data_IF_963215206866
#
_entry.id   IF_963215206866
#
_cell.length_a   1.000
_cell.length_b   1.000
_cell.length_c   1.000
_cell.angle_alpha   90.00
_cell.angle_beta   90.00
_cell.angle_gamma   90.00
#
_symmetry.space_group_name_H-M   'P 1'
#
loop_
_entity.id
_entity.type
_entity.pdbx_description
1 polymer ?
#
# COMPACT_ATOMS: atom_id res chain seq x y z
N UNK A 1 2.92 7.18 -21.34
CA UNK A 1 2.23 7.50 -19.61
C UNK A 1 4.14 7.82 -19.33
N UNK A 2 3.86 9.03 -18.58
CA UNK A 2 5.23 9.00 -18.22
C UNK A 2 4.69 8.73 -16.41
N UNK A 3 5.90 7.52 -16.08
CA UNK A 3 6.21 7.25 -14.61
C UNK A 3 6.83 8.07 -13.73
N UNK A 4 5.73 8.88 -12.46
CA UNK A 4 6.40 10.01 -11.56
C UNK A 4 6.93 9.29 -10.44
N UNK A 5 8.38 8.93 -10.00
CA UNK A 5 9.01 8.33 -8.96
C UNK A 5 9.43 9.66 -8.00
N UNK A 6 9.31 10.72 -8.15
CA UNK A 6 9.32 11.90 -7.85
C UNK A 6 8.39 12.76 -7.54
N UNK A 7 8.38 13.49 -6.57
CA UNK A 7 7.44 14.65 -6.14
C UNK A 7 7.94 15.78 -5.22
N UNK A 8 7.72 16.52 -5.47
CA UNK A 8 8.24 17.64 -4.54
C UNK A 8 7.15 17.81 -3.29
N UNK A 9 7.48 17.87 -2.21
CA UNK A 9 7.13 18.06 -0.99
C UNK A 9 5.77 18.37 -0.55
N UNK A 10 5.66 19.67 -1.45
CA UNK A 10 4.49 20.42 -0.91
C UNK A 10 3.23 19.63 -2.17
N UNK A 11 3.24 19.12 -2.77
CA UNK A 11 2.84 17.87 -4.08
C UNK A 11 2.25 16.93 -3.44
N UNK A 12 2.53 16.40 -2.39
CA UNK A 12 2.56 15.18 -1.57
C UNK A 12 1.74 15.86 -0.16
N UNK A 13 0.45 15.43 -0.22
CA UNK A 13 -0.67 15.67 1.21
C UNK A 13 -0.02 14.32 2.16
N UNK A 14 0.95 14.23 3.09
CA UNK A 14 1.12 13.40 4.08
C UNK A 14 0.08 13.51 5.70
N UNK A 15 -0.30 12.58 5.64
CA UNK A 15 -1.31 12.53 6.94
C UNK A 15 -0.91 11.50 8.42
N UNK A 16 -0.87 12.48 9.34
CA UNK A 16 -0.16 11.48 10.45
C UNK A 16 -1.37 10.36 10.96
N UNK A 17 -0.84 9.05 11.28
CA UNK A 17 -1.82 8.29 11.64
C UNK A 17 -2.91 8.95 13.51
N UNK A 18 -4.13 9.06 13.03
CA UNK A 18 -4.92 9.36 13.61
C UNK A 18 -5.52 10.88 13.08
N UNK A 19 -5.23 11.39 11.78
CA UNK A 19 -5.86 12.26 11.19
C UNK A 19 -6.84 11.96 10.44
N UNK A 20 -8.10 12.58 10.21
CA UNK A 20 -9.18 11.88 9.63
C UNK A 20 -9.19 13.36 7.41
N UNK A 21 -8.87 12.77 7.01
CA UNK A 21 -9.01 13.04 5.21
C UNK A 21 -10.09 12.77 4.45
N UNK A 22 -10.49 13.12 3.47
CA UNK A 22 -11.49 13.08 2.74
C UNK A 22 -10.50 11.94 0.87
N UNK A 23 -11.86 11.06 0.63
CA UNK A 23 -10.99 10.27 -0.62
C UNK A 23 -12.10 9.90 -1.25
N UNK A 24 -11.79 9.79 -2.58
CA UNK A 24 -12.75 9.49 -3.41
C UNK A 24 -13.12 7.65 -3.18
N UNK A 25 -14.77 7.46 -3.18
CA UNK A 25 -15.20 5.87 -2.55
C UNK A 25 -15.66 5.59 -3.94
N UNK A 26 -16.06 4.06 -4.68
CA UNK A 26 -16.43 3.83 -5.65
C UNK A 26 -17.17 2.47 -4.96
N UNK A 27 -18.42 2.12 -5.77
CA UNK A 27 -19.22 1.07 -5.76
C UNK A 27 -20.52 1.20 -6.43
N UNK A 28 -21.81 0.18 -5.96
CA UNK A 28 -23.10 0.73 -6.59
C UNK A 28 -23.98 1.50 -5.97
N UNK A 29 -25.09 2.18 -6.55
CA UNK A 29 -26.25 2.30 -5.59
C UNK A 29 -27.36 1.12 -5.13
N UNK A 30 -28.42 1.42 -4.82
CA UNK A 30 -29.59 0.71 -4.38
C UNK A 30 -30.06 -0.22 -5.58
N UNK A 31 -29.98 0.38 -7.60
CA UNK A 31 -30.39 -0.02 -8.20
C UNK A 31 -29.29 -1.09 -9.11
N UNK A 32 -27.87 -0.87 -8.29
CA UNK A 32 -26.83 -1.89 -8.97
C UNK A 32 -26.16 -0.84 -10.23
N UNK A 33 -26.12 0.38 -10.14
CA UNK A 33 -25.75 1.18 -11.41
C UNK A 33 -24.17 1.72 -10.29
N UNK A 34 -23.22 1.56 -11.12
CA UNK A 34 -21.89 2.08 -10.83
C UNK A 34 -22.12 3.49 -10.08
N UNK A 35 -21.40 3.71 -9.17
CA UNK A 35 -21.23 5.38 -8.55
C UNK A 35 -19.60 5.50 -7.86
N UNK A 36 -19.52 6.51 -7.78
CA UNK A 36 -18.60 7.43 -7.43
C UNK A 36 -18.65 8.73 -6.28
N UNK A 37 -18.17 8.86 -5.14
CA UNK A 37 -18.23 9.90 -4.57
C UNK A 37 -16.96 10.17 -3.54
N UNK A 38 -16.76 11.86 -3.90
CA UNK A 38 -15.27 12.40 -2.60
C UNK A 38 -15.70 12.45 -1.14
N UNK A 39 -17.14 11.99 -0.56
CA UNK A 39 -17.60 12.41 0.74
C UNK A 39 -17.12 10.94 1.51
N UNK A 40 -16.38 10.61 1.03
CA UNK A 40 -15.45 9.39 2.19
C UNK A 40 -14.74 10.18 2.46
N UNK A 41 -15.34 9.75 4.38
CA UNK A 41 -14.16 10.15 5.18
C UNK A 41 -13.20 9.33 5.78
N UNK A 42 -11.81 8.82 5.96
CA UNK A 42 -10.90 8.11 6.15
C UNK A 42 -9.94 8.38 7.70
N UNK A 43 -9.85 7.37 8.16
CA UNK A 43 -8.89 7.62 9.49
C UNK A 43 -8.24 6.44 10.02
N UNK A 44 -6.85 6.12 9.82
CA UNK A 44 -6.25 5.12 10.17
C UNK A 44 -6.15 5.02 11.70
N UNK A 45 -6.52 4.48 12.55
CA UNK A 45 -6.78 4.61 13.89
C UNK A 45 -5.65 4.31 14.17
N UNK A 46 -4.77 2.76 13.84
CA UNK A 46 -3.98 1.93 14.89
C UNK A 46 -2.77 1.21 13.31
N UNK A 47 -1.75 1.35 14.29
CA UNK A 47 -0.68 0.78 13.26
C UNK A 47 0.00 -0.29 14.12
N UNK A 48 0.22 -1.86 14.23
CA UNK A 48 0.87 -2.45 14.89
C UNK A 48 1.74 -3.15 13.70
N UNK A 49 3.41 -3.99 14.37
CA UNK A 49 3.97 -4.70 14.50
C UNK A 49 4.30 -6.15 14.78
N UNK A 50 4.10 -7.31 14.24
CA UNK A 50 4.10 -8.62 14.84
C UNK A 50 4.87 -9.37 14.20
N UNK A 51 5.86 -10.03 14.81
CA UNK A 51 6.76 -11.43 14.59
C UNK A 51 5.85 -12.27 14.29
N UNK A 52 4.18 -12.71 14.53
CA UNK A 52 3.32 -14.00 14.40
C UNK A 52 2.40 -13.87 13.38
N UNK A 53 2.16 -14.66 12.48
CA UNK A 53 1.09 -14.42 11.54
C UNK A 53 -0.31 -15.26 12.29
N UNK A 54 -0.73 -15.20 13.32
CA UNK A 54 -1.49 -15.54 13.91
C UNK A 54 -2.89 -15.57 13.24
N UNK A 55 -3.23 -14.32 12.40
CA UNK A 55 -4.22 -13.80 11.63
C UNK A 55 -4.10 -14.27 9.61
N UNK A 56 -3.14 -15.15 9.24
CA UNK A 56 -2.17 -15.10 8.25
C UNK A 56 -2.35 -17.15 8.00
N UNK A 57 -2.87 -17.65 7.33
CA UNK A 57 -2.70 -19.04 7.06
C UNK A 57 -0.51 -19.59 6.23
N UNK A 58 0.08 -18.24 6.86
CA UNK A 58 1.44 -18.64 6.56
C UNK A 58 2.36 -18.16 8.03
N UNK A 59 3.99 -18.39 7.29
CA UNK A 59 4.57 -17.94 7.93
C UNK A 59 6.01 -17.26 8.08
N UNK A 60 5.99 -16.20 8.90
CA UNK A 60 7.05 -15.04 8.73
C UNK A 60 8.19 -15.94 8.12
N UNK A 61 9.30 -16.19 7.13
CA UNK A 61 10.70 -16.84 6.81
C UNK A 61 11.68 -15.55 6.57
N UNK A 62 12.42 -16.09 6.84
CA UNK A 62 14.13 -15.15 6.17
C UNK A 62 13.50 -15.00 4.80
N UNK A 63 13.85 -13.49 4.60
CA UNK A 63 13.43 -13.32 3.51
C UNK A 63 14.84 -13.04 2.41
N UNK A 64 15.27 -13.84 1.53
CA UNK A 64 16.72 -13.83 0.92
C UNK A 64 16.34 -12.33 -0.21
N UNK A 65 16.93 -11.55 -0.23
CA UNK A 65 16.83 -11.03 -1.39
C UNK A 65 18.23 -10.89 -2.06
N UNK A 66 18.23 -10.98 -3.72
CA UNK A 66 18.76 -11.38 -4.58
C UNK A 66 18.62 -10.18 -5.12
N UNK A 67 20.11 -9.02 -5.29
CA UNK A 67 20.25 -8.09 -6.33
C UNK A 67 20.77 -8.62 -7.79
N UNK A 68 20.21 -8.09 -8.52
CA UNK A 68 20.53 -8.55 -10.24
C UNK A 68 20.48 -7.69 -10.98
N UNK A 69 21.81 -7.59 -12.20
CA UNK A 69 21.95 -7.43 -13.13
C UNK A 69 22.00 -8.20 -14.33
N UNK A 70 21.64 -7.58 -15.36
CA UNK A 70 20.44 -8.15 -16.47
C UNK A 70 21.53 -8.72 -17.10
N UNK A 71 21.59 -9.58 -17.87
CA UNK A 71 22.42 -9.96 -19.13
C UNK A 71 21.51 -9.62 -20.18
N UNK A 72 22.72 -9.63 -21.58
CA UNK A 72 21.54 -9.43 -22.96
C UNK A 72 20.96 -9.82 -22.85
N UNK A 73 20.73 -11.80 -22.72
CA UNK A 73 19.81 -12.21 -23.54
C UNK A 73 20.71 -13.37 -24.40
N UNK A 74 22.02 -12.95 -24.35
CA UNK A 74 22.86 -13.25 -26.00
C UNK A 74 23.73 -14.09 -25.83
N UNK A 75 24.86 -13.28 -25.08
CA UNK A 75 26.29 -13.61 -24.46
C UNK A 75 26.58 -14.15 -23.06
N UNK A 76 25.74 -13.12 -22.23
CA UNK A 76 25.87 -12.81 -20.98
C UNK A 76 23.96 -12.83 -20.22
N UNK A 77 24.46 -13.65 -18.83
CA UNK A 77 23.60 -14.29 -18.40
C UNK A 77 23.11 -13.58 -17.17
N UNK A 78 22.26 -13.26 -16.41
CA UNK A 78 21.96 -12.65 -15.39
C UNK A 78 22.46 -13.32 -14.03
N UNK A 79 23.37 -12.11 -13.55
CA UNK A 79 24.44 -11.81 -12.59
C UNK A 79 23.85 -11.48 -11.05
N UNK A 80 23.94 -12.12 -10.13
CA UNK A 80 23.80 -11.79 -8.68
C UNK A 80 24.85 -11.24 -8.32
N UNK A 81 24.84 -9.79 -8.12
CA UNK A 81 25.98 -9.51 -7.43
C UNK A 81 25.71 -9.25 -5.97
N UNK A 82 25.08 -9.22 -4.99
CA UNK A 82 24.53 -9.56 -4.22
C UNK A 82 23.36 -10.08 -3.37
N UNK A 83 23.68 -10.26 -2.29
CA UNK A 83 22.32 -11.06 -1.95
C UNK A 83 22.20 -10.51 -0.23
N UNK A 84 21.48 -10.52 0.09
CA UNK A 84 21.04 -9.26 1.74
C UNK A 84 19.87 -10.85 2.40
N UNK A 85 19.72 -11.33 3.64
CA UNK A 85 19.11 -12.24 4.78
C UNK A 85 18.12 -10.87 5.13
N UNK A 86 16.97 -10.76 4.89
CA UNK A 86 16.08 -10.20 6.37
C UNK A 86 15.03 -10.74 6.81
N UNK A 87 14.70 -10.29 8.05
CA UNK A 87 13.31 -10.57 8.62
C UNK A 87 12.31 -10.01 8.33
N UNK A 88 11.37 -10.74 8.20
CA UNK A 88 10.05 -10.03 7.99
C UNK A 88 9.16 -9.50 9.09
N UNK A 89 8.24 -8.71 9.17
CA UNK A 89 7.11 -8.46 9.99
C UNK A 89 5.75 -7.99 9.36
N UNK A 90 4.94 -8.90 10.07
CA UNK A 90 3.54 -8.53 9.87
C UNK A 90 3.45 -7.02 9.69
N UNK A 91 2.88 -6.12 9.04
CA UNK A 91 2.44 -4.57 9.49
C UNK A 91 0.98 -5.18 8.99
N UNK A 92 -0.03 -4.39 10.68
CA UNK A 92 -1.31 -4.55 10.36
C UNK A 92 -1.99 -3.15 10.70
N UNK A 93 -2.91 -2.81 10.10
CA UNK A 93 -3.52 -1.13 9.75
C UNK A 93 -5.10 -1.34 9.92
N UNK A 94 -5.34 -0.72 10.95
CA UNK A 94 -7.01 -0.45 11.38
C UNK A 94 -7.25 1.05 10.50
N UNK A 95 -8.55 1.27 9.45
CA UNK A 95 -8.82 2.10 9.08
C UNK A 95 -10.52 2.04 9.04
N UNK A 96 -11.11 3.65 9.50
CA UNK A 96 -12.31 3.67 9.67
C UNK A 96 -12.87 4.27 7.86
N UNK A 97 -13.57 3.76 7.67
CA UNK A 97 -14.55 5.03 6.43
C UNK A 97 -15.65 4.69 6.91
N UNK A 98 -16.22 6.39 6.59
CA UNK A 98 -17.73 6.86 6.88
C UNK A 98 -17.89 7.22 5.16
N UNK A 99 -19.01 6.91 5.72
CA UNK A 99 -19.67 7.68 4.09
C UNK A 99 -20.38 8.85 4.76
N UNK A 100 -20.13 10.15 4.18
CA UNK A 100 -20.64 11.59 4.49
C UNK A 100 -21.87 11.76 3.18
N UNK A 101 -21.88 10.97 2.72
CA UNK A 101 -23.09 11.36 1.38
C UNK A 101 -24.44 11.36 1.86
N UNK A 102 -25.23 11.57 0.56
CA UNK A 102 -26.82 11.60 0.71
C UNK A 102 -27.51 9.99 0.32
N UNK A 103 -26.68 9.01 0.26
CA UNK A 103 -27.02 7.72 -0.76
C UNK A 103 -26.53 6.61 -0.30
N UNK A 104 -26.70 5.56 -0.37
CA UNK A 104 -25.91 3.81 0.35
C UNK A 104 -25.46 3.92 -0.87
N UNK A 105 -23.84 3.72 0.03
CA UNK A 105 -22.75 2.80 -0.81
C UNK A 105 -22.72 1.39 -0.75
N UNK A 106 -23.42 0.49 -1.88
CA UNK A 106 -23.16 -0.85 -1.70
C UNK A 106 -21.76 -1.51 -2.48
N UNK A 107 -21.29 -2.46 -1.85
CA UNK A 107 -19.87 -3.19 -2.55
C UNK A 107 -18.94 -2.05 -2.79
N UNK A 108 -18.79 -1.13 -1.59
CA UNK A 108 -17.68 -0.20 -1.55
C UNK A 108 -16.44 -0.67 -1.59
N UNK A 109 -15.61 -0.09 -2.41
CA UNK A 109 -14.52 -1.20 -2.70
C UNK A 109 -13.42 -0.45 -1.51
N UNK A 110 -11.97 -0.96 -0.69
CA UNK A 110 -11.60 -0.51 -0.10
C UNK A 110 -9.98 -0.66 -0.59
N UNK A 111 -9.36 0.20 -0.56
CA UNK A 111 -7.80 -0.19 -1.04
C UNK A 111 -7.10 0.37 -0.06
N UNK A 112 -5.71 -0.64 -0.34
CA UNK A 112 -4.75 -0.21 0.65
C UNK A 112 -2.97 -0.45 0.12
N UNK A 113 -2.21 -0.03 -0.45
CA UNK A 113 -1.12 -0.26 -0.51
C UNK A 113 0.14 0.22 -0.02
N UNK A 114 1.07 -0.19 0.51
CA UNK A 114 2.29 0.71 1.52
C UNK A 114 3.05 0.56 -0.13
N UNK A 115 3.41 2.33 0.22
CA UNK A 115 4.50 2.86 -0.61
C UNK A 115 5.88 2.87 0.28
N UNK A 116 7.14 2.75 -0.20
CA UNK A 116 8.47 2.85 0.49
C UNK A 116 8.88 4.06 -0.25
N UNK A 117 8.89 5.23 1.04
CA UNK A 117 9.77 6.68 0.37
C UNK A 117 10.61 6.76 0.71
N UNK A 118 11.53 7.39 0.44
CA UNK A 118 12.38 8.04 0.69
C UNK A 118 12.45 9.33 1.10
N UNK A 119 12.07 9.89 1.96
CA UNK A 119 12.32 11.25 2.46
C UNK A 119 13.93 12.22 2.13
N UNK A 120 13.91 12.68 1.34
CA UNK A 120 15.36 13.64 1.06
C UNK A 120 14.73 15.10 0.91
N UNK A 121 15.63 16.07 1.26
CA UNK A 121 15.31 17.42 0.90
C UNK A 121 14.18 17.59 0.56
N UNK A 122 13.99 18.55 -0.42
CA UNK A 122 12.56 19.30 -0.85
C UNK A 122 11.64 18.22 -1.79
N UNK A 123 12.22 16.92 -1.47
CA UNK A 123 11.71 16.10 -2.42
C UNK A 123 10.76 14.50 -1.64
N UNK A 124 10.11 13.51 -1.85
CA UNK A 124 9.46 12.38 -1.64
C UNK A 124 9.82 11.99 -3.01
N UNK A 125 10.53 10.60 -2.75
CA UNK A 125 10.82 9.75 -3.90
C UNK A 125 10.15 8.07 -4.15
N UNK A 126 10.05 7.43 -4.93
CA UNK A 126 9.76 6.23 -4.17
C UNK A 126 11.24 5.63 -4.23
N UNK A 127 11.21 4.59 -2.55
CA UNK A 127 12.40 3.99 -2.64
C UNK A 127 12.86 2.65 -3.25
N UNK A 128 14.03 2.43 -4.17
CA UNK A 128 14.43 1.61 -4.78
C UNK A 128 15.25 1.17 -4.12
N UNK A 129 15.30 -0.36 -3.84
CA UNK A 129 16.44 -1.20 -2.92
C UNK A 129 17.76 -0.92 -4.31
N UNK A 130 17.81 -0.98 -5.45
CA UNK A 130 18.65 -0.80 -6.29
C UNK A 130 19.69 0.89 -6.32
N UNK A 131 19.11 1.45 -6.43
CA UNK A 131 18.89 3.36 -6.62
C UNK A 131 19.68 3.01 -4.86
N UNK A 132 19.03 2.28 -3.86
CA UNK A 132 20.37 2.03 -2.86
C UNK A 132 20.86 1.28 -2.41
N UNK A 133 21.56 0.31 -3.28
CA UNK A 133 22.71 -0.53 -3.09
C UNK A 133 24.19 0.14 -3.63
N UNK A 134 25.19 -0.09 -2.86
CA UNK A 134 26.51 -0.25 -3.29
C UNK A 134 26.97 -1.01 -4.74
N UNK A 135 26.21 -2.00 -5.04
CA UNK A 135 26.60 -2.77 -5.82
C UNK A 135 25.59 -1.95 -7.13
N UNK A 136 25.92 -2.26 -8.10
CA UNK A 136 24.93 -1.79 -9.42
C UNK A 136 24.30 -2.62 -10.16
N UNK A 137 22.57 -2.61 -10.09
CA UNK A 137 21.84 -3.76 -9.87
C UNK A 137 20.26 -3.41 -10.40
N UNK A 138 19.79 -3.93 -11.92
CA UNK A 138 19.13 -3.59 -12.51
C UNK A 138 17.61 -3.89 -11.74
N UNK A 139 17.32 -4.78 -10.89
CA UNK A 139 16.52 -5.42 -10.38
C UNK A 139 16.59 -6.37 -8.80
N UNK A 140 15.69 -6.40 -8.08
CA UNK A 140 15.27 -7.27 -6.69
C UNK A 140 14.85 -8.15 -7.10
N UNK A 141 14.78 -9.75 -6.15
CA UNK A 141 14.14 -10.94 -6.83
C UNK A 141 14.24 -11.12 -4.91
N UNK A 142 13.34 -10.97 -4.21
CA UNK A 142 12.98 -11.98 -3.25
C UNK A 142 12.52 -13.19 -2.96
N UNK A 143 13.05 -14.02 -2.05
CA UNK A 143 12.29 -15.71 -1.85
C UNK A 143 11.17 -15.92 -1.36
N UNK A 144 10.33 -14.77 -0.60
CA UNK A 144 9.68 -14.96 0.36
C UNK A 144 8.60 -13.88 -0.03
N UNK A 145 7.50 -14.19 0.66
CA UNK A 145 6.05 -13.18 -0.28
C UNK A 145 6.26 -12.02 0.13
N UNK A 146 7.14 -11.42 0.97
CA UNK A 146 7.17 -10.33 1.89
C UNK A 146 7.10 -9.29 0.35
N UNK A 147 5.83 -8.54 0.02
CA UNK A 147 5.28 -7.31 -1.11
C UNK A 147 4.61 -6.83 -0.20
N UNK A 148 5.09 -5.56 0.14
CA UNK A 148 4.45 -4.00 0.72
C UNK A 148 3.29 -3.58 -0.67
N UNK A 149 3.06 -3.77 -1.64
CA UNK A 149 2.21 -3.58 -2.74
C UNK A 149 0.82 -4.39 -2.01
N UNK A 150 1.16 -5.53 -1.86
CA UNK A 150 -0.08 -6.68 -1.72
C UNK A 150 -0.53 -6.89 -0.31
N UNK A 151 -1.32 -6.29 -0.10
CA UNK A 151 -2.42 -6.69 1.42
C UNK A 151 -2.67 -7.87 1.53
N UNK A 152 -2.14 -8.91 2.23
CA UNK A 152 -2.74 -10.05 2.34
C UNK A 152 -3.95 -10.41 3.54
N UNK A 153 -4.59 -9.36 3.94
CA UNK A 153 -5.30 -9.79 4.83
C UNK A 153 -5.99 -8.16 4.98
N UNK A 154 -7.41 -8.58 5.12
CA UNK A 154 -8.84 -7.43 5.20
C UNK A 154 -9.70 -8.23 5.90
N UNK A 155 -10.37 -7.52 7.05
CA UNK A 155 -10.99 -7.99 8.19
C UNK A 155 -12.32 -7.68 7.30
N UNK A 156 -12.76 -7.18 6.47
CA UNK A 156 -14.07 -6.80 5.89
C UNK A 156 -14.48 -7.77 4.25
N UNK A 157 -14.83 -8.81 4.14
CA UNK A 157 -14.81 -9.23 3.06
C UNK A 157 -15.76 -9.84 2.17
N UNK A 158 -15.58 -9.21 0.71
CA UNK A 158 -17.32 -9.70 0.06
C UNK A 158 -16.64 -11.05 -1.37
N UNK A 159 -17.59 -11.74 -1.71
CA UNK A 159 -17.64 -12.48 -3.41
C UNK A 159 -17.96 -11.58 -4.06
N UNK A 160 -17.27 -10.32 -4.45
CA UNK A 160 -17.84 -9.23 -5.30
C UNK A 160 -17.38 -8.64 -6.59
N UNK A 161 -16.06 -9.67 -7.10
CA UNK A 161 -15.28 -9.31 -8.10
C UNK A 161 -13.99 -9.26 -7.70
N UNK A 162 -13.58 -9.60 -6.17
CA UNK A 162 -12.10 -9.33 -5.26
C UNK A 162 -12.79 -8.97 -3.81
N UNK A 163 -11.80 -9.31 -3.27
CA UNK A 163 -12.38 -9.55 -1.76
C UNK A 163 -12.16 -7.93 -0.90
N UNK A 164 -11.86 -7.17 -1.18
CA UNK A 164 -11.50 -5.67 -0.89
C UNK A 164 -12.95 -4.84 -0.61
N UNK A 165 -14.18 -5.53 -0.65
CA UNK A 165 -15.46 -4.70 -0.58
C UNK A 165 -16.11 -4.83 0.75
N UNK A 166 -16.95 -3.50 0.99
CA UNK A 166 -17.70 -2.85 2.27
C UNK A 166 -18.70 -3.33 1.62
N UNK A 167 -19.87 -4.08 2.13
CA UNK A 167 -21.08 -4.96 1.43
C UNK A 167 -22.09 -3.62 1.38
N UNK A 168 -22.02 -2.52 2.16
CA UNK A 168 -23.32 -1.74 1.79
C UNK A 168 -22.59 -0.59 3.64
N UNK A 169 -22.65 0.62 3.04
CA UNK A 169 -22.64 1.72 3.65
C UNK A 169 -23.75 2.94 4.02
N UNK A 170 -24.24 3.35 4.69
CA UNK A 170 -25.04 4.00 4.36
C UNK A 170 -24.84 5.61 5.08
N UNK A 171 -25.83 6.36 4.51
CA UNK A 171 -25.35 7.85 4.92
C UNK A 171 -25.32 8.10 6.50
N UNK A 172 -23.66 8.59 7.11
CA UNK A 172 -23.53 8.64 8.38
C UNK A 172 -22.79 7.22 8.56
N UNK A 173 -22.88 6.18 8.26
CA UNK A 173 -22.10 4.95 8.62
C UNK A 173 -21.07 4.83 8.71
N UNK A 174 -20.28 4.23 9.88
CA UNK A 174 -18.90 4.21 9.76
C UNK A 174 -18.40 2.59 9.99
N UNK A 175 -17.96 2.26 9.23
CA UNK A 175 -17.08 0.76 9.28
C UNK A 175 -15.34 1.08 9.34
N UNK A 176 -15.33 0.28 10.88
CA UNK A 176 -13.58 -0.40 10.76
C UNK A 176 -12.84 -1.65 10.06
N UNK A 177 -12.29 -1.40 8.86
CA UNK A 177 -11.21 -2.39 7.91
C UNK A 177 -10.25 -2.27 8.50
N UNK A 178 -9.88 -3.42 9.23
CA UNK A 178 -8.13 -3.91 9.23
C UNK A 178 -7.89 -4.75 8.29
N UNK A 179 -6.55 -4.68 8.03
CA UNK A 179 -5.91 -5.03 6.88
C UNK A 179 -4.27 -5.20 7.27
N UNK A 180 -3.77 -5.93 6.77
CA UNK A 180 -1.88 -6.76 7.11
C UNK A 180 -1.40 -7.26 5.46
N UNK A 181 0.07 -6.47 6.01
CA UNK A 181 0.77 -7.21 4.89
C UNK A 181 2.31 -7.05 5.65
N UNK A 182 2.85 -8.16 4.83
CA UNK A 182 4.00 -8.97 5.04
C UNK A 182 4.76 -8.10 4.39
N UNK A 183 6.22 -7.43 5.28
CA UNK A 183 7.24 -6.91 5.05
C UNK A 183 8.52 -6.83 5.32
N UNK A 184 9.26 -6.36 4.66
CA UNK A 184 10.78 -6.56 5.10
C UNK A 184 10.83 -5.72 6.31
N UNK A 185 11.90 -6.06 7.71
CA UNK A 185 11.86 -5.22 8.46
C UNK A 185 12.66 -4.08 8.38
N UNK A 186 13.42 -3.92 7.64
CA UNK A 186 14.00 -2.07 7.17
C UNK A 186 13.41 -2.22 6.36
N UNK A 187 12.21 -1.87 6.25
CA UNK A 187 11.00 -0.92 5.03
C UNK A 187 10.15 -0.28 6.26
N UNK A 188 10.25 -0.40 7.34
CA UNK A 188 9.45 -0.13 8.34
C UNK A 188 9.55 1.55 8.69
N UNK A 189 10.86 1.86 8.38
CA UNK A 189 10.58 3.77 8.34
C UNK A 189 10.60 4.44 7.30
N UNK A 190 10.32 3.32 6.37
CA UNK A 190 10.10 3.66 5.12
C UNK A 190 8.74 3.75 4.41
N UNK A 191 7.58 3.68 5.25
CA UNK A 191 6.53 3.40 4.64
C UNK A 191 5.45 4.43 5.17
N UNK A 192 4.50 4.48 3.44
CA UNK A 192 3.12 5.50 3.67
C UNK A 192 2.82 4.82 3.01
N UNK A 193 1.37 4.32 3.59
CA UNK A 193 -0.05 3.85 3.45
C UNK A 193 -0.85 4.77 1.93
N UNK A 194 -1.05 4.47 0.80
CA UNK A 194 -1.91 4.96 -0.18
C UNK A 194 -3.70 3.90 0.33
N UNK A 195 -4.20 4.98 0.08
CA UNK A 195 -5.72 4.33 0.12
C UNK A 195 -6.50 4.63 -0.69
N UNK A 196 -6.14 5.78 -1.75
CA UNK A 196 -6.66 5.75 -3.08
C UNK A 196 -7.13 4.93 -4.07
N UNK A 197 -8.37 5.07 -4.76
CA UNK A 197 -8.64 4.33 -5.70
C UNK A 197 -7.77 3.67 -6.82
N UNK A 198 -6.89 4.38 -7.49
CA UNK A 198 -5.79 4.23 -8.53
C UNK A 198 -4.68 4.08 -7.95
N UNK A 199 -4.88 2.66 -7.11
CA UNK A 199 -3.17 1.78 -6.57
C UNK A 199 -2.15 2.07 -7.27
N UNK A 200 -1.05 1.89 -7.14
CA UNK A 200 0.47 2.34 -7.12
C UNK A 200 1.47 2.39 -6.21
N UNK A 201 2.32 1.37 -5.92
CA UNK A 201 3.10 1.50 -5.09
C UNK A 201 4.67 1.69 -5.60
N UNK A 202 4.63 1.81 -6.58
CA UNK A 202 5.99 2.25 -7.64
C UNK A 202 6.30 3.32 -8.50
N UNK A 203 4.83 3.92 -8.45
CA UNK A 203 4.94 5.57 -8.60
C UNK A 203 4.34 6.56 -8.09
N UNK A 204 4.20 7.72 -8.19
CA UNK A 204 2.71 8.34 -7.73
C UNK A 204 1.69 9.09 -8.49
N UNK A 205 0.74 7.90 -8.51
CA UNK A 205 -0.57 7.93 -8.98
C UNK A 205 -1.05 9.26 -8.67
N UNK A 206 -1.96 9.64 -10.28
CA UNK A 206 -2.89 10.94 -9.53
C UNK A 206 -3.73 10.63 -8.61
N UNK A 207 -4.36 9.77 -8.59
CA UNK A 207 -5.19 9.55 -7.41
C UNK A 207 -4.39 9.77 -5.74
N UNK A 208 -2.97 9.13 -5.82
CA UNK A 208 -1.95 9.19 -4.65
C UNK A 208 -1.82 10.90 -4.35
N UNK A 209 -1.71 11.34 -5.49
CA UNK A 209 -1.20 13.23 -5.41
C UNK A 209 -2.52 13.77 -4.81
N UNK A 210 -3.52 13.27 -5.26
CA UNK A 210 -4.79 13.75 -4.89
C UNK A 210 -5.88 14.05 -3.30
N UNK A 211 -5.31 12.34 -3.45
CA UNK A 211 -5.83 11.85 -1.86
C UNK A 211 -4.73 12.17 -0.83
N UNK A 212 -3.84 12.00 -1.44
CA UNK A 212 -2.37 11.84 -0.05
C UNK A 212 -2.08 10.89 0.55
N UNK A 213 -1.32 10.38 1.13
CA UNK A 213 -0.70 9.23 2.04
C UNK A 213 -0.63 9.75 3.40
N UNK A 214 -0.27 8.22 4.06
CA UNK A 214 -0.66 8.46 5.44
C UNK A 214 0.44 8.12 5.85
N UNK A 215 1.66 8.43 6.96
CA UNK A 215 2.74 8.02 7.31
C UNK A 215 2.53 6.94 8.57
N UNK A 216 2.85 5.99 8.27
CA UNK A 216 2.80 4.38 9.23
C UNK A 216 4.59 3.95 9.45
N UNK A 217 4.86 4.70 9.14
CA UNK A 217 6.57 4.13 9.82
C UNK A 217 6.42 3.83 11.28
N UNK A 218 7.57 2.81 11.73
CA UNK A 218 7.47 2.08 12.82
C UNK A 218 9.29 2.23 13.11
#
# INVERSE_FOLDING_TARGET
MKIITEVPKNELEIFDVGETFQMEGSGENEAGEYISTDDISVKVHSVQTADDLSLLDEKLVENTLSYIKRGDGIETLDEVVKTEKLKQKLVYVTVTYQNNSDFIINHMMYNGNIMLLQDKDEKYSIYNLCSNSEKECDYVEGSSVARAAEMRYGSVRENYGGSNYILSLRPGESIDVSMAWIVNENDLDKMYLNLSTYGGNLEFTEGALETGVVDIRR
#
